data_IF_561230444531
#
_entry.id   IF_561230444531
#
_cell.length_a   1.000
_cell.length_b   1.000
_cell.length_c   1.000
_cell.angle_alpha   90.00
_cell.angle_beta   90.00
_cell.angle_gamma   90.00
#
_symmetry.space_group_name_H-M   'P 1'
#
loop_
_entity.id
_entity.type
_entity.pdbx_description
1 polymer ?
#
# COMPACT_ATOMS: atom_id res chain seq x y z
N UNK A 1 73.76 46.47 28.77
CA UNK A 1 72.43 47.14 29.47
C UNK A 1 71.93 46.01 28.17
N UNK A 2 71.29 45.12 27.87
CA UNK A 2 70.25 44.50 27.27
C UNK A 2 69.56 42.94 27.59
N UNK A 3 68.75 42.82 28.63
CA UNK A 3 68.73 41.91 29.50
C UNK A 3 67.09 42.34 30.20
N UNK A 4 66.13 43.24 29.75
CA UNK A 4 65.05 43.65 30.47
C UNK A 4 63.63 43.57 29.68
N UNK A 5 63.87 43.29 28.60
CA UNK A 5 62.45 43.24 27.51
C UNK A 5 62.11 41.54 27.87
N UNK A 6 62.55 40.52 27.66
CA UNK A 6 62.35 39.67 27.49
C UNK A 6 61.11 38.63 28.48
N UNK A 7 61.69 38.94 29.70
CA UNK A 7 60.66 38.52 31.32
C UNK A 7 59.43 39.17 31.19
N UNK A 8 58.89 40.31 30.16
CA UNK A 8 57.70 41.28 30.83
C UNK A 8 56.60 40.98 29.56
N UNK A 9 57.04 40.13 28.68
CA UNK A 9 56.27 39.75 27.27
C UNK A 9 55.82 38.54 27.78
N UNK A 10 56.20 37.28 28.12
CA UNK A 10 56.15 36.26 28.43
C UNK A 10 54.80 35.95 29.41
N UNK A 11 54.84 36.82 30.56
CA UNK A 11 53.50 36.64 31.62
C UNK A 11 52.50 37.13 30.77
N UNK A 12 52.65 38.18 29.88
CA UNK A 12 51.37 39.16 29.08
C UNK A 12 50.47 37.93 28.30
N UNK A 13 51.63 37.28 27.34
CA UNK A 13 51.25 36.03 26.40
C UNK A 13 50.51 34.97 27.14
N UNK A 14 50.96 34.89 28.53
CA UNK A 14 49.91 33.38 29.31
C UNK A 14 48.79 34.38 29.81
N UNK A 15 48.87 35.22 30.23
CA UNK A 15 47.62 36.09 30.81
C UNK A 15 46.57 36.41 29.44
N UNK A 16 46.75 36.14 28.19
CA UNK A 16 45.66 36.43 27.37
C UNK A 16 45.43 35.00 27.07
N UNK A 17 46.31 34.08 26.25
CA UNK A 17 45.88 32.91 26.52
C UNK A 17 44.97 32.04 27.41
N UNK A 18 45.56 32.38 28.72
CA UNK A 18 44.19 32.04 29.94
C UNK A 18 42.91 32.31 29.93
N UNK A 19 42.42 33.46 29.22
CA UNK A 19 41.65 34.80 29.04
C UNK A 19 41.11 34.86 28.08
N UNK A 20 41.58 34.11 26.91
CA UNK A 20 40.48 33.82 26.11
C UNK A 20 39.47 32.39 26.10
N UNK A 21 37.86 33.30 26.30
CA UNK A 21 37.25 32.58 26.09
C UNK A 21 37.12 31.70 24.84
N UNK A 22 37.37 30.27 24.84
CA UNK A 22 37.36 29.30 23.69
C UNK A 22 35.76 29.65 23.29
N UNK A 23 35.79 30.17 21.93
CA UNK A 23 34.11 30.94 21.67
C UNK A 23 34.36 29.46 20.61
N UNK A 24 33.22 28.54 21.83
CA UNK A 24 32.53 27.02 20.69
C UNK A 24 31.92 27.80 19.54
N UNK A 25 32.78 28.34 19.08
CA UNK A 25 32.35 27.82 17.72
C UNK A 25 32.24 27.33 16.95
N UNK A 26 32.28 26.09 17.20
CA UNK A 26 32.45 24.58 16.22
C UNK A 26 30.86 25.36 15.42
N UNK A 27 31.17 25.35 13.75
CA UNK A 27 30.36 25.58 13.25
C UNK A 27 29.26 24.14 12.80
N UNK A 28 28.34 24.10 13.62
CA UNK A 28 26.89 23.01 13.72
C UNK A 28 26.58 23.45 12.15
N UNK A 29 26.95 22.17 11.73
CA UNK A 29 26.36 21.58 10.10
C UNK A 29 24.76 21.50 10.56
N UNK A 30 24.24 22.38 10.17
CA UNK A 30 22.74 22.33 10.58
C UNK A 30 21.98 22.55 8.62
N UNK A 31 20.92 22.01 8.38
CA UNK A 31 20.10 22.04 6.91
C UNK A 31 18.85 21.89 7.32
N UNK A 32 17.83 22.64 6.73
CA UNK A 32 16.67 22.43 6.35
C UNK A 32 15.83 21.39 5.44
N UNK A 33 15.24 20.19 5.65
CA UNK A 33 14.92 19.44 4.84
C UNK A 33 13.27 19.39 5.02
N UNK A 34 12.70 19.99 3.56
CA UNK A 34 11.55 20.81 3.35
C UNK A 34 11.12 19.66 1.90
N UNK A 35 10.01 19.09 2.36
CA UNK A 35 9.26 18.04 1.73
C UNK A 35 8.11 17.77 1.89
N UNK A 36 6.76 17.87 0.97
CA UNK A 36 5.10 18.21 1.35
C UNK A 36 4.91 19.08 2.13
N UNK A 37 5.56 20.25 2.79
CA UNK A 37 5.41 21.26 3.46
C UNK A 37 5.55 20.65 4.94
N UNK A 38 6.39 19.75 5.19
CA UNK A 38 6.91 19.17 6.01
C UNK A 38 8.35 19.87 6.50
N UNK A 39 8.68 20.53 7.30
CA UNK A 39 10.23 21.56 7.90
C UNK A 39 10.64 20.76 8.43
N UNK A 40 11.56 19.98 8.60
CA UNK A 40 12.37 19.31 9.41
C UNK A 40 13.83 19.85 9.56
N UNK A 41 13.98 20.74 10.43
CA UNK A 41 15.63 20.84 10.47
C UNK A 41 16.55 20.37 11.53
N UNK A 42 17.66 19.72 10.57
CA UNK A 42 18.91 18.72 11.29
C UNK A 42 19.82 19.46 11.36
N UNK A 43 20.43 18.77 12.26
CA UNK A 43 22.32 19.36 12.53
C UNK A 43 23.17 18.25 12.90
N UNK A 44 24.81 18.47 13.09
CA UNK A 44 24.99 17.18 13.89
C UNK A 44 25.31 17.67 15.09
N UNK A 45 25.01 16.51 15.67
CA UNK A 45 25.72 16.41 17.21
C UNK A 45 27.20 16.82 17.94
N UNK A 46 27.34 17.58 18.92
CA UNK A 46 28.17 18.01 19.15
C UNK A 46 28.81 16.82 20.13
N UNK A 47 29.02 15.45 19.85
CA UNK A 47 29.33 14.14 21.15
C UNK A 47 30.56 13.85 21.17
N UNK A 48 31.62 14.42 20.82
CA UNK A 48 33.38 14.49 20.90
C UNK A 48 33.29 15.63 22.06
N UNK A 49 32.54 16.78 21.72
CA UNK A 49 32.73 17.69 22.51
C UNK A 49 31.70 17.96 23.76
N UNK A 50 30.45 17.68 23.94
CA UNK A 50 29.75 17.37 24.84
C UNK A 50 28.34 16.83 24.27
N UNK A 51 28.81 15.56 25.15
CA UNK A 51 27.48 14.26 25.33
C UNK A 51 26.53 14.36 25.82
N UNK A 52 26.63 16.15 26.89
CA UNK A 52 25.21 16.17 27.32
C UNK A 52 24.44 17.64 26.94
N UNK A 53 24.82 18.07 25.63
CA UNK A 53 24.34 19.12 25.31
C UNK A 53 22.80 18.66 24.98
N UNK A 54 22.26 20.02 25.08
CA UNK A 54 20.37 20.42 24.80
C UNK A 54 20.60 21.35 24.04
N UNK A 55 19.77 21.57 23.00
CA UNK A 55 19.30 21.77 21.80
C UNK A 55 18.24 23.01 22.22
N UNK A 56 18.48 24.62 22.10
CA UNK A 56 16.95 24.99 21.57
C UNK A 56 17.17 25.77 20.24
N UNK A 57 15.86 26.02 19.31
CA UNK A 57 15.50 26.31 18.02
C UNK A 57 14.54 27.31 18.16
N UNK A 58 15.27 28.85 17.21
CA UNK A 58 14.65 29.85 17.16
C UNK A 58 14.76 30.27 15.66
N UNK A 59 13.26 31.09 15.51
CA UNK A 59 13.25 31.74 14.31
C UNK A 59 13.00 33.01 14.28
N UNK A 60 13.45 33.56 13.29
CA UNK A 60 12.59 35.17 12.78
C UNK A 60 12.67 34.87 11.46
N UNK A 61 11.09 35.73 11.31
CA UNK A 61 10.83 36.02 9.72
C UNK A 61 10.55 37.83 9.75
N UNK A 62 9.92 37.63 8.59
CA UNK A 62 9.99 38.93 8.54
C UNK A 62 8.96 40.08 8.79
N UNK A 63 7.99 39.00 9.56
CA UNK A 63 7.04 40.14 10.86
C UNK A 63 7.80 40.42 11.99
N UNK A 64 8.59 39.94 12.42
CA UNK A 64 9.50 40.02 13.62
C UNK A 64 10.48 40.73 13.87
N UNK A 65 11.40 40.56 12.19
CA UNK A 65 12.13 41.63 11.67
C UNK A 65 12.00 42.92 11.44
N UNK A 66 10.80 43.22 11.47
CA UNK A 66 10.48 44.38 10.78
C UNK A 66 9.43 45.27 11.85
N UNK A 67 8.42 44.45 12.67
CA UNK A 67 7.80 45.33 13.19
C UNK A 67 7.63 44.87 14.94
N UNK A 68 8.86 43.52 14.98
CA UNK A 68 9.47 43.41 16.61
C UNK A 68 10.82 43.49 16.80
N UNK A 69 11.04 44.76 15.99
CA UNK A 69 12.48 45.34 15.85
C UNK A 69 13.97 44.18 15.83
N UNK A 70 13.35 43.29 14.90
CA UNK A 70 14.39 41.60 15.14
C UNK A 70 14.57 41.19 16.34
N UNK A 71 12.99 40.90 17.05
CA UNK A 71 13.32 39.58 18.44
C UNK A 71 12.94 38.44 17.52
N UNK A 72 13.66 37.53 18.08
CA UNK A 72 13.78 35.86 18.11
C UNK A 72 12.63 35.20 18.91
N UNK A 73 11.87 34.45 18.33
CA UNK A 73 10.95 33.52 18.21
C UNK A 73 11.09 31.75 18.81
N UNK A 74 10.88 31.10 20.12
CA UNK A 74 11.67 29.84 20.24
C UNK A 74 10.58 29.37 19.68
N UNK A 75 10.87 28.12 18.89
CA UNK A 75 10.12 27.19 18.47
C UNK A 75 9.47 26.26 19.32
N UNK A 76 8.41 25.74 19.28
CA UNK A 76 7.54 25.52 20.50
C UNK A 76 8.15 24.15 21.34
N UNK A 77 8.19 23.31 20.13
CA UNK A 77 8.39 21.72 20.37
C UNK A 77 9.77 21.30 20.87
N UNK A 78 10.84 22.58 20.25
CA UNK A 78 12.01 22.72 20.24
C UNK A 78 13.00 23.60 21.29
N UNK A 79 12.61 23.59 22.18
CA UNK A 79 13.74 23.97 23.60
C UNK A 79 14.06 22.77 24.46
N UNK A 80 15.68 22.80 24.75
CA UNK A 80 16.23 22.04 25.72
C UNK A 80 16.09 20.76 25.44
N UNK A 81 15.55 20.42 23.88
CA UNK A 81 16.11 19.03 23.07
C UNK A 81 17.30 18.30 23.25
N UNK A 82 17.13 17.29 23.28
CA UNK A 82 18.41 16.56 23.41
C UNK A 82 18.49 15.12 22.07
N UNK A 83 17.43 15.63 21.48
CA UNK A 83 17.41 15.56 19.82
C UNK A 83 18.12 16.56 18.36
N UNK A 84 19.20 16.00 17.43
CA UNK A 84 19.20 16.66 16.63
C UNK A 84 18.54 17.33 15.62
N UNK A 85 16.81 17.24 15.94
CA UNK A 85 15.97 17.65 15.03
C UNK A 85 14.99 18.20 15.28
N UNK A 86 14.46 18.81 14.52
CA UNK A 86 13.47 19.83 14.97
C UNK A 86 12.19 19.77 14.00
N UNK A 87 11.00 19.60 14.33
CA UNK A 87 9.62 19.84 13.43
C UNK A 87 9.46 21.43 13.52
N UNK A 88 9.51 21.98 12.32
CA UNK A 88 9.10 23.46 12.18
C UNK A 88 8.01 24.19 11.58
N UNK A 89 7.24 22.65 10.83
CA UNK A 89 6.28 22.87 10.16
C UNK A 89 5.38 23.96 10.43
N UNK A 90 4.85 23.63 11.70
CA UNK A 90 3.94 24.69 12.74
C UNK A 90 4.45 26.09 12.99
N UNK A 91 5.36 25.99 12.86
CA UNK A 91 6.26 27.49 13.61
C UNK A 91 6.68 28.19 12.13
N UNK A 92 7.08 27.82 10.81
CA UNK A 92 6.85 28.29 10.04
C UNK A 92 6.07 28.48 9.19
N UNK A 93 4.99 28.94 9.26
CA UNK A 93 3.14 28.66 8.72
C UNK A 93 3.05 29.66 7.54
N UNK A 94 4.19 30.92 7.50
CA UNK A 94 3.71 31.96 6.34
C UNK A 94 4.76 31.95 4.84
N UNK A 95 4.41 32.54 4.07
CA UNK A 95 5.23 32.51 2.70
C UNK A 95 6.41 33.48 2.82
N UNK A 96 7.18 33.47 3.96
CA UNK A 96 8.17 34.38 4.34
C UNK A 96 9.72 33.90 4.74
N UNK A 97 10.97 34.33 4.58
CA UNK A 97 12.12 34.17 4.79
C UNK A 97 12.57 34.28 6.23
N UNK A 98 12.59 33.07 6.41
CA UNK A 98 12.81 32.82 7.63
C UNK A 98 13.98 32.67 7.97
N UNK A 99 15.09 33.57 8.93
CA UNK A 99 16.16 33.28 9.69
C UNK A 99 16.24 32.27 10.36
N UNK A 100 17.10 31.20 10.92
CA UNK A 100 16.65 29.85 12.20
C UNK A 100 18.26 30.14 12.67
N UNK A 101 18.36 29.64 13.87
CA UNK A 101 19.46 29.62 14.79
C UNK A 101 18.72 28.17 15.79
N UNK A 102 20.21 28.07 16.17
CA UNK A 102 20.30 26.73 17.20
C UNK A 102 20.99 27.10 18.39
N UNK A 103 20.39 27.04 19.47
CA UNK A 103 20.66 27.18 20.54
C UNK A 103 21.58 25.89 21.28
N UNK A 104 23.02 25.57 21.10
CA UNK A 104 23.17 24.60 22.05
C UNK A 104 23.57 25.02 23.26
N UNK A 105 23.24 24.61 24.53
CA UNK A 105 23.50 24.26 25.94
C UNK A 105 24.81 23.32 26.08
N UNK A 106 26.00 23.83 26.31
CA UNK A 106 26.87 22.49 27.14
C UNK A 106 27.15 22.73 28.28
N UNK A 107 26.95 22.19 29.83
CA UNK A 107 27.15 22.24 30.52
C UNK A 107 26.86 23.78 31.41
N UNK A 108 25.64 24.51 31.12
CA UNK A 108 25.51 26.03 31.26
C UNK A 108 25.96 27.11 30.04
N UNK A 109 27.35 26.63 29.46
CA UNK A 109 27.54 27.44 28.64
C UNK A 109 26.23 27.37 27.22
N UNK A 110 26.12 28.50 27.07
CA UNK A 110 25.38 28.50 25.75
C UNK A 110 26.06 29.40 24.59
N UNK A 111 25.50 28.83 23.64
CA UNK A 111 25.93 29.61 22.21
C UNK A 111 25.21 29.10 21.55
N UNK A 112 25.28 29.92 20.13
CA UNK A 112 24.29 30.19 19.25
C UNK A 112 25.22 30.37 17.39
N UNK A 113 24.47 28.77 17.02
CA UNK A 113 24.65 29.01 15.28
C UNK A 113 23.56 29.03 14.85
N UNK A 114 23.54 29.94 13.37
CA UNK A 114 22.67 30.51 12.56
C UNK A 114 23.20 29.89 10.97
N UNK A 115 21.71 29.59 10.59
CA UNK A 115 22.05 29.18 8.65
C UNK A 115 22.60 29.94 8.29
N UNK A 116 23.00 29.65 7.24
CA UNK A 116 23.79 30.46 6.51
C UNK A 116 22.94 31.18 5.45
N UNK A 117 21.52 31.00 4.91
CA UNK A 117 20.60 30.96 4.91
C UNK A 117 19.31 31.37 5.28
N UNK A 118 18.60 32.06 4.68
CA UNK A 118 17.22 32.01 5.23
C UNK A 118 16.34 30.98 4.91
N UNK A 119 15.14 30.33 5.15
CA UNK A 119 14.32 29.28 4.44
C UNK A 119 13.11 30.17 4.12
N UNK A 120 12.65 29.37 3.26
CA UNK A 120 10.98 30.02 3.06
C UNK A 120 10.37 28.90 1.95
N UNK A 121 9.15 28.72 3.10
CA UNK A 121 8.52 27.24 3.15
C UNK A 121 8.10 27.38 1.63
N UNK A 122 7.68 27.89 0.38
CA UNK A 122 8.16 28.13 -0.98
C UNK A 122 8.63 27.23 -1.42
N UNK A 123 10.25 27.06 -0.71
CA UNK A 123 11.17 26.28 -1.38
C UNK A 123 10.97 24.59 -1.16
N UNK A 124 9.89 24.40 -0.22
CA UNK A 124 9.59 22.78 -0.60
C UNK A 124 9.86 22.03 -1.71
N UNK A 125 10.01 20.64 -1.32
CA UNK A 125 9.91 19.49 -2.42
C UNK A 125 8.67 19.18 -2.38
N UNK A 126 7.93 19.39 -3.56
CA UNK A 126 6.18 18.40 -3.41
C UNK A 126 7.02 17.19 -4.08
N UNK A 127 6.62 16.19 -3.52
CA UNK A 127 6.94 14.86 -4.00
C UNK A 127 5.07 14.50 -5.23
N UNK A 128 5.93 13.12 -5.87
CA UNK A 128 4.71 13.05 -6.93
C UNK A 128 3.39 11.95 -6.10
N UNK A 129 2.52 12.07 -5.56
CA UNK A 129 1.33 11.51 -5.15
C UNK A 129 1.41 10.25 -5.75
N UNK A 130 1.15 9.03 -5.21
CA UNK A 130 1.22 7.28 -5.70
C UNK A 130 -0.11 7.60 -6.05
N UNK A 131 -0.56 7.63 -7.24
CA UNK A 131 -1.85 7.64 -7.85
C UNK A 131 -1.84 5.31 -7.68
N UNK A 132 -2.94 5.44 -7.44
CA UNK A 132 -3.29 3.59 -7.94
C UNK A 132 -4.77 3.33 -8.12
N UNK A 133 -4.65 2.70 -9.54
CA UNK A 133 -6.05 2.51 -10.64
C UNK A 133 -6.68 1.13 -10.41
N UNK A 134 -8.03 0.75 -9.65
CA UNK A 134 -8.05 -0.60 -9.46
C UNK A 134 -9.60 -0.74 -10.42
N UNK A 135 -9.48 -1.99 -11.08
CA UNK A 135 -10.21 -2.08 -12.33
C UNK A 135 -11.22 -3.50 -12.05
N UNK A 136 -11.21 -3.92 -11.07
CA UNK A 136 -11.76 -5.22 -10.64
C UNK A 136 -13.05 -4.65 -10.33
N UNK A 137 -14.16 -3.41 -10.25
CA UNK A 137 -15.36 -3.34 -10.14
C UNK A 137 -16.22 -2.53 -10.68
N UNK A 138 -17.07 -2.21 -11.47
CA UNK A 138 -18.00 -1.04 -11.73
C UNK A 138 -18.24 -0.42 -10.34
N UNK A 139 -17.73 1.38 -10.18
CA UNK A 139 -17.10 1.63 -11.26
C UNK A 139 -15.49 1.81 -10.76
N UNK A 140 -14.74 2.28 -11.67
CA UNK A 140 -12.75 1.95 -11.55
C UNK A 140 -13.06 2.89 -10.31
N UNK A 141 -12.01 2.49 -9.69
CA UNK A 141 -11.65 3.01 -8.10
C UNK A 141 -10.25 3.83 -8.57
N UNK A 142 -10.15 4.92 -8.60
CA UNK A 142 -8.70 5.68 -8.29
C UNK A 142 -8.57 6.36 -6.71
N UNK A 143 -7.01 5.48 -6.52
CA UNK A 143 -6.91 5.85 -5.04
C UNK A 143 -5.87 6.23 -4.81
N UNK A 144 -5.45 7.36 -3.93
CA UNK A 144 -4.07 8.22 -3.73
C UNK A 144 -3.28 8.16 -2.53
N UNK A 145 -1.94 8.18 -2.44
CA UNK A 145 -1.51 8.01 -1.19
C UNK A 145 -0.76 9.29 -0.91
N UNK A 146 -1.13 10.58 -0.06
CA UNK A 146 -0.55 11.72 0.42
C UNK A 146 -0.56 12.02 1.51
N UNK A 147 0.58 12.59 2.12
CA UNK A 147 0.86 13.17 3.26
C UNK A 147 -0.33 14.98 3.46
N UNK A 148 0.02 15.11 2.28
CA UNK A 148 -0.64 16.39 2.33
C UNK A 148 -2.24 16.82 2.41
N UNK A 149 -2.64 17.37 3.77
CA UNK A 149 -4.21 17.55 3.73
C UNK A 149 -4.60 18.92 3.23
N UNK A 150 -3.88 19.87 2.72
CA UNK A 150 -4.39 20.92 1.93
C UNK A 150 -4.04 20.69 0.43
N UNK A 151 -4.11 19.95 -0.05
CA UNK A 151 -4.30 19.48 -1.43
C UNK A 151 -4.91 19.46 -2.54
N UNK A 152 -4.86 20.05 -3.40
CA UNK A 152 -5.98 19.82 -4.42
C UNK A 152 -5.55 19.01 -5.15
N UNK A 153 -5.91 17.73 -5.97
CA UNK A 153 -5.60 16.73 -6.92
C UNK A 153 -6.64 17.13 -7.82
N UNK A 154 -6.41 17.69 -9.37
CA UNK A 154 -6.79 17.47 -10.67
C UNK A 154 -6.89 16.34 -11.06
N UNK A 155 -7.76 15.04 -11.49
CA UNK A 155 -6.97 13.80 -12.09
C UNK A 155 -8.02 14.28 -13.77
N UNK A 156 -6.99 13.98 -14.20
CA UNK A 156 -7.28 14.15 -15.78
C UNK A 156 -7.39 12.37 -16.26
N UNK A 157 -8.67 12.12 -17.02
CA UNK A 157 -9.20 11.07 -17.50
C UNK A 157 -9.58 11.18 -18.49
N UNK A 158 -8.66 10.21 -19.45
CA UNK A 158 -9.14 10.27 -20.84
C UNK A 158 -9.26 8.47 -21.56
N UNK A 159 -9.36 8.85 -22.82
CA UNK A 159 -9.37 7.57 -23.88
C UNK A 159 -8.10 7.93 -24.39
N UNK A 160 -7.09 6.50 -24.30
CA UNK A 160 -5.92 6.19 -25.61
C UNK A 160 -6.10 7.13 -27.00
N UNK A 161 -5.25 7.79 -27.21
CA UNK A 161 -5.50 9.13 -28.31
C UNK A 161 -6.08 10.18 -27.92
N UNK A 162 -6.96 9.93 -27.15
CA UNK A 162 -8.11 11.95 -26.98
C UNK A 162 -7.60 12.24 -25.68
N UNK A 163 -6.32 12.45 -25.61
CA UNK A 163 -5.58 13.52 -24.48
C UNK A 163 -6.58 14.16 -24.20
N UNK A 164 -6.85 15.45 -25.41
CA UNK A 164 -6.90 16.79 -25.50
C UNK A 164 -8.44 16.97 -24.99
N UNK A 165 -9.45 15.93 -25.13
CA UNK A 165 -10.61 16.01 -24.45
C UNK A 165 -10.71 15.44 -23.17
N UNK A 166 -9.34 15.37 -22.24
CA UNK A 166 -9.57 14.56 -21.34
C UNK A 166 -10.61 15.35 -20.01
N UNK A 167 -11.77 14.85 -19.19
CA UNK A 167 -12.45 14.71 -18.13
C UNK A 167 -11.40 15.21 -17.17
N UNK A 168 -12.41 16.46 -16.72
CA UNK A 168 -11.49 16.69 -15.46
C UNK A 168 -11.99 16.69 -14.26
N UNK A 169 -11.47 16.15 -13.12
CA UNK A 169 -11.78 15.61 -11.55
C UNK A 169 -11.07 16.53 -10.55
N UNK A 170 -11.70 17.47 -9.73
CA UNK A 170 -11.16 18.45 -8.65
C UNK A 170 -11.55 17.40 -7.68
N UNK A 171 -10.45 17.14 -6.76
CA UNK A 171 -10.69 16.69 -5.51
C UNK A 171 -9.63 17.61 -4.19
N UNK A 172 -10.37 17.70 -3.38
CA UNK A 172 -10.47 19.00 -2.43
C UNK A 172 -10.05 18.34 -0.92
N UNK A 173 -10.35 17.02 -0.92
CA UNK A 173 -10.41 16.50 0.81
C UNK A 173 -10.45 14.98 0.99
N UNK A 174 -9.84 14.64 1.86
CA UNK A 174 -9.42 13.28 2.17
C UNK A 174 -10.88 12.73 2.02
N UNK A 175 -11.48 11.80 2.02
CA UNK A 175 -10.53 10.51 1.28
C UNK A 175 -10.42 10.99 -0.37
N UNK A 176 -8.85 10.67 -1.04
CA UNK A 176 -8.93 10.56 -2.25
C UNK A 176 -8.96 10.01 -3.38
N UNK A 177 -10.19 8.85 -2.62
CA UNK A 177 -10.65 7.90 -3.40
C UNK A 177 -12.02 8.45 -4.51
N UNK A 178 -11.68 8.58 -6.15
CA UNK A 178 -12.78 8.57 -6.58
C UNK A 178 -13.38 7.37 -7.46
N UNK A 179 -14.16 7.27 -7.89
CA UNK A 179 -15.26 6.51 -8.70
C UNK A 179 -15.80 6.95 -9.97
N UNK A 180 -15.09 6.45 -11.20
CA UNK A 180 -15.32 6.64 -12.80
C UNK A 180 -16.28 5.36 -13.26
N UNK A 181 -17.42 6.16 -13.75
CA UNK A 181 -17.96 5.45 -14.42
C UNK A 181 -17.42 4.49 -15.73
N UNK A 182 -17.33 2.68 -15.22
CA UNK A 182 -16.52 2.40 -16.90
C UNK A 182 -17.70 2.59 -18.33
N UNK A 183 -16.81 3.67 -18.85
CA UNK A 183 -17.73 3.83 -19.90
C UNK A 183 -17.12 2.73 -21.01
N UNK A 184 -18.76 1.94 -20.94
CA UNK A 184 -18.90 0.87 -21.44
C UNK A 184 -18.94 0.68 -22.94
N UNK A 185 -17.44 0.21 -23.49
CA UNK A 185 -17.02 0.13 -24.67
C UNK A 185 -15.76 0.15 -25.34
N UNK A 186 -15.05 0.91 -24.22
CA UNK A 186 -14.13 1.80 -25.21
C UNK A 186 -12.58 0.55 -24.73
N UNK A 187 -11.69 0.38 -25.33
CA UNK A 187 -10.43 -0.66 -25.21
C UNK A 187 -9.09 -0.43 -24.26
N UNK A 188 -9.27 1.18 -23.82
CA UNK A 188 -7.97 1.58 -22.90
C UNK A 188 -8.06 2.69 -22.29
N UNK A 189 -8.55 2.87 -21.14
CA UNK A 189 -8.50 4.71 -20.47
C UNK A 189 -7.14 5.06 -19.77
N UNK A 190 -6.76 6.20 -19.85
CA UNK A 190 -5.52 7.08 -19.11
C UNK A 190 -6.21 7.97 -18.28
N UNK A 191 -5.34 7.95 -17.20
CA UNK A 191 -5.49 8.48 -15.85
C UNK A 191 -3.65 9.20 -15.25
N UNK A 192 -4.21 10.84 -15.64
CA UNK A 192 -2.86 11.21 -14.82
C UNK A 192 -3.56 12.32 -13.82
N UNK A 193 -2.40 12.90 -12.36
CA UNK A 193 -2.92 13.04 -11.47
C UNK A 193 -2.10 14.32 -11.40
N UNK A 194 -2.51 15.98 -11.07
CA UNK A 194 -1.83 16.84 -11.04
C UNK A 194 -2.32 17.28 -9.61
N UNK A 195 -1.11 17.07 -8.87
CA UNK A 195 -0.83 17.87 -7.33
C UNK A 195 -0.68 19.19 -7.39
N UNK A 196 -1.89 20.01 -6.75
CA UNK A 196 -1.42 21.33 -6.64
C UNK A 196 -1.88 21.93 -5.16
N UNK A 197 -0.20 22.92 -4.58
CA UNK A 197 -0.63 23.37 -3.52
C UNK A 197 -0.48 25.19 -3.79
N UNK A 198 -1.91 25.45 -3.23
CA UNK A 198 -2.09 26.84 -3.74
C UNK A 198 -1.15 27.71 -2.84
N UNK A 199 -1.17 27.31 -1.34
CA UNK A 199 -0.60 28.01 -1.06
C UNK A 199 0.95 28.90 -1.05
N UNK A 200 1.40 27.86 -2.02
CA UNK A 200 2.86 28.42 -2.36
C UNK A 200 2.59 28.45 -3.35
N UNK A 201 1.84 27.86 -4.45
CA UNK A 201 1.51 28.06 -6.19
C UNK A 201 2.46 26.56 -6.57
N UNK A 202 2.84 26.00 -6.33
CA UNK A 202 3.38 24.30 -6.92
C UNK A 202 2.57 23.53 -7.41
N UNK A 203 2.91 22.71 -8.44
CA UNK A 203 2.11 21.57 -8.38
C UNK A 203 3.44 20.49 -9.16
N UNK A 204 2.55 19.40 -9.12
CA UNK A 204 3.51 17.84 -9.31
C UNK A 204 2.56 17.13 -10.55
N UNK A 205 3.14 16.69 -11.08
CA UNK A 205 2.18 15.29 -11.78
C UNK A 205 2.71 14.00 -11.70
N UNK A 206 1.89 13.07 -11.80
CA UNK A 206 1.81 11.88 -12.01
C UNK A 206 2.37 11.39 -13.56
N UNK A 207 2.96 10.13 -13.32
CA UNK A 207 2.97 9.46 -15.26
C UNK A 207 1.97 9.19 -15.21
N UNK A 208 1.29 9.17 -16.35
CA UNK A 208 -0.09 8.47 -17.08
C UNK A 208 0.42 6.86 -16.63
N UNK A 209 -0.56 6.42 -16.44
CA UNK A 209 -0.93 5.78 -16.08
C UNK A 209 -2.28 4.76 -17.20
N UNK A 210 -2.33 4.11 -17.92
CA UNK A 210 -3.54 3.49 -18.79
C UNK A 210 -3.68 2.22 -18.46
N UNK A 211 -4.94 1.72 -18.59
CA UNK A 211 -5.58 0.74 -17.59
C UNK A 211 -6.60 0.43 -19.13
N UNK A 212 -6.44 -1.22 -19.43
CA UNK A 212 -7.22 -1.85 -20.17
C UNK A 212 -8.58 -2.40 -19.77
N UNK A 213 -9.83 -1.59 -19.80
CA UNK A 213 -11.24 -1.81 -19.17
C UNK A 213 -11.80 -2.99 -19.62
N UNK A 214 -11.74 -4.26 -18.77
CA UNK A 214 -12.48 -5.72 -18.92
C UNK A 214 -13.97 -5.30 -19.62
N UNK A 215 -14.24 -5.99 -21.11
CA UNK A 215 -15.71 -6.27 -21.33
C UNK A 215 -16.69 -7.00 -20.23
N UNK A 216 -17.67 -6.42 -19.88
CA UNK A 216 -18.32 -7.08 -19.14
C UNK A 216 -19.11 -8.09 -20.65
N UNK A 217 -19.05 -8.99 -20.37
CA UNK A 217 -19.51 -10.17 -20.92
C UNK A 217 -21.08 -10.11 -20.00
N UNK A 218 -22.28 -9.74 -20.82
CA UNK A 218 -23.13 -9.46 -19.77
C UNK A 218 -23.50 -10.97 -19.14
N UNK A 219 -23.80 -10.33 -17.46
CA UNK A 219 -24.00 -10.96 -16.66
C UNK A 219 -25.57 -11.80 -17.11
N UNK A 220 -26.02 -11.81 -17.89
CA UNK A 220 -27.48 -12.52 -18.64
C UNK A 220 -26.66 -13.55 -19.48
N UNK A 221 -25.74 -13.45 -20.23
CA UNK A 221 -25.43 -14.08 -21.24
C UNK A 221 -24.40 -15.48 -20.85
N UNK A 222 -23.91 -15.47 -19.42
CA UNK A 222 -23.61 -16.40 -18.43
C UNK A 222 -24.63 -17.47 -18.58
N UNK A 223 -25.63 -17.31 -18.14
CA UNK A 223 -26.86 -18.10 -17.91
C UNK A 223 -27.70 -18.82 -19.16
N UNK A 224 -27.64 -18.11 -19.83
CA UNK A 224 -28.31 -18.03 -21.34
C UNK A 224 -27.40 -19.10 -22.15
N UNK A 225 -25.94 -19.17 -22.01
CA UNK A 225 -24.86 -20.28 -22.36
C UNK A 225 -25.09 -21.28 -21.54
N UNK A 226 -24.85 -21.15 -20.60
CA UNK A 226 -25.31 -22.95 -19.57
C UNK A 226 -26.76 -23.31 -20.46
N UNK A 227 -28.01 -22.38 -19.94
CA UNK A 227 -28.74 -23.17 -20.71
C UNK A 227 -28.89 -23.74 -21.93
N UNK A 228 -28.73 -22.66 -23.02
CA UNK A 228 -28.50 -23.87 -24.22
C UNK A 228 -27.64 -25.00 -23.86
N UNK A 229 -26.14 -24.99 -23.51
CA UNK A 229 -25.61 -26.33 -22.72
C UNK A 229 -26.53 -27.24 -22.86
N UNK A 230 -27.08 -27.00 -21.58
CA UNK A 230 -28.10 -28.09 -21.18
C UNK A 230 -28.83 -28.25 -21.87
N UNK A 231 -29.74 -27.90 -22.39
CA UNK A 231 -30.80 -28.14 -23.66
C UNK A 231 -30.26 -29.25 -24.54
N UNK A 232 -29.10 -28.36 -24.84
CA UNK A 232 -28.06 -29.46 -26.18
C UNK A 232 -27.89 -30.73 -25.77
N UNK A 233 -27.41 -30.90 -24.47
CA UNK A 233 -26.94 -32.07 -23.65
C UNK A 233 -27.79 -33.25 -23.84
N UNK A 234 -29.52 -32.89 -23.25
CA UNK A 234 -30.07 -33.11 -23.01
C UNK A 234 -30.91 -34.07 -24.58
N UNK A 235 -30.79 -33.08 -25.30
CA UNK A 235 -31.66 -33.58 -26.68
C UNK A 235 -30.69 -34.43 -27.35
N UNK A 236 -28.99 -34.13 -27.34
CA UNK A 236 -28.20 -35.55 -27.51
C UNK A 236 -28.67 -36.78 -26.82
N UNK A 237 -28.56 -36.72 -25.51
CA UNK A 237 -29.00 -37.65 -24.92
C UNK A 237 -30.33 -38.49 -25.01
N UNK A 238 -31.26 -38.09 -25.42
CA UNK A 238 -32.68 -38.50 -25.97
C UNK A 238 -32.49 -39.02 -27.34
N UNK A 239 -31.85 -38.25 -28.36
CA UNK A 239 -31.40 -38.79 -30.09
C UNK A 239 -30.77 -40.20 -29.25
N UNK A 240 -29.68 -40.12 -28.70
CA UNK A 240 -28.69 -41.45 -28.33
C UNK A 240 -29.50 -42.65 -28.03
N UNK A 241 -30.49 -42.03 -27.00
CA UNK A 241 -30.95 -43.23 -26.05
C UNK A 241 -32.53 -43.85 -27.78
N UNK A 242 -32.85 -42.96 -28.10
CA UNK A 242 -33.79 -43.17 -29.03
C UNK A 242 -33.23 -44.05 -30.04
N UNK A 243 -31.76 -43.78 -30.43
CA UNK A 243 -30.98 -44.51 -31.50
C UNK A 243 -30.87 -45.88 -31.25
N UNK A 244 -30.43 -46.13 -29.78
CA UNK A 244 -30.04 -47.55 -29.09
C UNK A 244 -31.44 -48.33 -29.22
N UNK A 245 -32.65 -47.84 -28.89
CA UNK A 245 -33.60 -48.31 -28.76
C UNK A 245 -34.30 -48.92 -30.17
N UNK A 246 -34.09 -48.29 -31.41
CA UNK A 246 -35.20 -48.23 -32.45
C UNK A 246 -34.04 -49.04 -33.44
N UNK A 247 -32.20 -48.57 -33.39
CA UNK A 247 -31.93 -49.77 -34.06
C UNK A 247 -30.99 -51.06 -33.18
N UNK A 248 -30.93 -51.10 -32.19
CA UNK A 248 -30.90 -52.24 -31.15
C UNK A 248 -31.19 -53.55 -31.07
N UNK A 249 -32.64 -53.51 -31.75
CA UNK A 249 -33.31 -54.51 -32.37
C UNK A 249 -32.90 -55.66 -33.58
N UNK A 250 -32.69 -54.09 -34.74
CA UNK A 250 -32.06 -54.60 -35.95
C UNK A 250 -30.87 -55.13 -35.84
N UNK A 251 -29.42 -54.39 -34.97
CA UNK A 251 -28.19 -55.03 -34.56
C UNK A 251 -27.91 -56.47 -34.11
N UNK A 252 -29.11 -56.58 -33.49
CA UNK A 252 -28.84 -57.97 -32.26
C UNK A 252 -29.46 -58.98 -33.66
N UNK A 253 -29.74 -58.99 -34.18
CA UNK A 253 -30.29 -59.79 -35.31
C UNK A 253 -29.38 -60.63 -36.29
N UNK A 254 -28.24 -59.28 -36.53
CA UNK A 254 -27.36 -59.69 -37.57
C UNK A 254 -26.27 -60.52 -37.47
N UNK A 255 -25.77 -60.52 -35.80
CA UNK A 255 -24.68 -61.20 -34.87
C UNK A 255 -24.86 -62.61 -34.44
N UNK A 256 -26.20 -63.19 -34.07
CA UNK A 256 -26.27 -64.15 -33.47
C UNK A 256 -27.35 -65.55 -34.48
N UNK A 257 -26.57 -66.23 -35.54
CA UNK A 257 -26.84 -67.04 -35.77
C UNK A 257 -27.06 -68.03 -34.41
N UNK A 258 -28.12 -69.04 -33.95
CA UNK A 258 -28.63 -69.79 -32.88
C UNK A 258 -28.42 -71.12 -33.85
N UNK A 259 -27.00 -71.63 -33.03
CA UNK A 259 -26.77 -73.56 -33.63
C UNK A 259 -27.48 -73.88 -32.97
N UNK A 260 -28.11 -75.15 -33.14
CA UNK A 260 -28.73 -76.06 -32.30
C UNK A 260 -27.84 -77.11 -31.26
N UNK A 261 -27.82 -77.22 -30.17
CA UNK A 261 -27.01 -78.33 -29.69
C UNK A 261 -27.85 -79.54 -29.53
N UNK A 262 -27.24 -80.79 -29.60
CA UNK A 262 -28.17 -81.62 -29.67
C UNK A 262 -28.89 -82.87 -28.04
N UNK A 263 -30.11 -82.79 -27.86
CA UNK A 263 -30.14 -82.87 -26.41
C UNK A 263 -30.08 -84.71 -26.01
N UNK A 264 -28.44 -84.79 -25.40
CA UNK A 264 -28.25 -85.58 -24.49
C UNK A 264 -27.17 -85.40 -23.09
N UNK A 265 -27.78 -84.38 -22.54
CA UNK A 265 -27.20 -84.31 -21.38
C UNK A 265 -28.27 -83.61 -20.34
N UNK A 266 -29.48 -84.35 -20.38
CA UNK A 266 -30.72 -84.06 -19.69
C UNK A 266 -30.98 -84.81 -18.92
N UNK A 267 -30.14 -85.99 -18.03
CA UNK A 267 -29.95 -86.96 -17.60
C UNK A 267 -28.75 -87.20 -16.60
N UNK A 268 -28.52 -86.29 -15.52
CA UNK A 268 -27.77 -86.85 -14.28
C UNK A 268 -26.82 -85.07 -13.61
N UNK A 269 -27.62 -85.09 -12.99
CA UNK A 269 -26.25 -84.42 -11.53
C UNK A 269 -27.24 -83.75 -10.52
N UNK A 270 -27.49 -83.82 -8.88
CA UNK A 270 -28.68 -83.43 -7.98
C UNK A 270 -28.54 -82.92 -7.46
N UNK A 271 -29.86 -82.59 -6.45
CA UNK A 271 -30.12 -81.82 -6.01
C UNK A 271 -29.90 -81.24 -5.07
N UNK A 272 -28.40 -81.17 -4.51
CA UNK A 272 -27.67 -79.98 -3.38
C UNK A 272 -26.98 -79.20 -3.70
N UNK A 273 -26.95 -77.94 -3.54
CA UNK A 273 -25.64 -77.01 -3.91
C UNK A 273 -24.87 -77.21 -2.99
N UNK A 274 -23.61 -77.38 -3.57
CA UNK A 274 -22.70 -76.82 -2.54
C UNK A 274 -21.90 -75.52 -2.35
N UNK A 275 -21.90 -75.24 -0.97
CA UNK A 275 -21.49 -73.88 -0.66
C UNK A 275 -19.93 -73.50 -0.57
N UNK A 276 -19.66 -73.07 -1.45
CA UNK A 276 -17.77 -72.67 -1.98
C UNK A 276 -17.83 -71.50 -1.37
N UNK A 277 -16.52 -71.23 -0.23
CA UNK A 277 -15.94 -70.49 0.34
C UNK A 277 -15.09 -70.44 -0.60
N UNK A 278 -14.46 -69.11 -1.10
CA UNK A 278 -13.35 -68.86 -1.96
C UNK A 278 -12.82 -67.30 -0.86
N UNK A 279 -11.65 -67.81 -0.25
CA UNK A 279 -11.08 -66.56 0.37
C UNK A 279 -10.12 -66.33 -0.61
N UNK A 280 -9.84 -65.15 -1.28
CA UNK A 280 -8.94 -64.55 -1.64
C UNK A 280 -8.30 -62.94 -1.71
N UNK A 281 -7.50 -62.62 -0.63
CA UNK A 281 -6.49 -61.90 -0.74
C UNK A 281 -6.42 -60.82 -1.51
N UNK A 282 -6.29 -59.61 -0.46
CA UNK A 282 -5.93 -58.39 -0.44
C UNK A 282 -4.38 -58.30 -0.65
N UNK A 283 -3.80 -57.57 -1.82
CA UNK A 283 -2.74 -57.10 -1.30
C UNK A 283 -2.81 -55.38 -1.40
N UNK A 284 -1.94 -54.90 -0.90
CA UNK A 284 -2.17 -53.93 -0.07
C UNK A 284 -1.57 -52.61 -1.33
N UNK A 285 -2.17 -51.73 -1.38
CA UNK A 285 -1.34 -50.28 -2.19
C UNK A 285 -2.69 -49.09 -1.68
N UNK A 286 -2.72 -48.35 -0.62
CA UNK A 286 -2.56 -46.82 -0.70
C UNK A 286 -3.67 -46.00 -0.37
N UNK A 287 -4.13 -45.40 0.84
CA UNK A 287 -5.51 -45.13 0.56
C UNK A 287 -5.38 -43.38 -0.14
N UNK A 288 -6.37 -43.25 -0.97
CA UNK A 288 -6.62 -42.07 -1.70
C UNK A 288 -7.63 -41.04 -0.28
N UNK A 289 -6.19 -40.05 -0.24
CA UNK A 289 -6.59 -39.25 0.52
C UNK A 289 -7.66 -38.42 0.15
N UNK A 290 -9.26 -38.37 0.69
CA UNK A 290 -9.89 -37.13 -0.10
C UNK A 290 -9.94 -35.62 0.74
N UNK A 291 -8.75 -35.21 0.21
CA UNK A 291 -8.98 -34.09 0.42
C UNK A 291 -10.52 -32.66 0.47
N UNK A 292 -10.91 -33.12 1.23
CA UNK A 292 -11.93 -31.94 1.51
C UNK A 292 -11.54 -30.65 2.06
N UNK A 293 -12.01 -29.85 1.16
CA UNK A 293 -11.27 -28.13 1.35
C UNK A 293 -11.91 -28.05 2.80
N UNK A 294 -11.02 -27.62 3.66
CA UNK A 294 -11.28 -26.97 4.91
C UNK A 294 -12.26 -25.50 4.88
N UNK A 295 -13.79 -25.50 5.66
CA UNK A 295 -13.85 -24.21 6.25
C UNK A 295 -15.07 -24.72 7.44
N UNK A 296 -14.11 -24.33 8.67
CA UNK A 296 -15.39 -24.14 10.00
C UNK A 296 -16.16 -25.43 10.69
N UNK A 297 -14.80 -25.49 11.53
CA UNK A 297 -15.20 -26.44 12.66
C UNK A 297 -16.69 -25.68 13.44
N UNK A 298 -17.31 -26.43 13.39
CA UNK A 298 -18.33 -26.51 14.44
C UNK A 298 -18.73 -27.81 15.14
N UNK A 299 -18.09 -28.13 16.87
CA UNK A 299 -18.06 -29.05 17.15
C UNK A 299 -20.12 -29.27 17.67
N UNK A 300 -20.72 -30.25 17.23
CA UNK A 300 -21.94 -30.56 17.15
C UNK A 300 -21.60 -31.90 18.46
N UNK A 301 -21.99 -31.91 19.94
CA UNK A 301 -21.91 -33.14 20.77
C UNK A 301 -23.15 -33.46 21.19
N UNK A 302 -23.29 -34.68 20.53
CA UNK A 302 -25.08 -35.41 20.59
C UNK A 302 -24.67 -36.04 22.25
N UNK A 303 -25.47 -35.90 22.97
CA UNK A 303 -26.29 -36.73 24.53
C UNK A 303 -27.50 -36.54 23.91
N UNK A 304 -27.99 -37.78 24.56
CA UNK A 304 -29.02 -38.35 24.28
C UNK A 304 -30.37 -37.27 24.74
N UNK A 305 -31.70 -37.47 23.98
CA UNK A 305 -32.96 -37.07 24.30
C UNK A 305 -33.11 -36.10 24.78
N UNK A 306 -32.91 -34.69 23.95
CA UNK A 306 -33.79 -33.46 24.35
C UNK A 306 -33.07 -32.59 23.39
N UNK A 307 -33.59 -31.37 22.88
CA UNK A 307 -33.14 -30.44 22.42
C UNK A 307 -31.69 -29.45 23.13
N UNK A 308 -31.17 -28.71 22.00
CA UNK A 308 -30.73 -27.48 22.46
C UNK A 308 -29.88 -26.95 21.32
N UNK A 309 -30.48 -25.44 20.84
CA UNK A 309 -29.64 -24.33 20.70
C UNK A 309 -27.65 -24.60 20.32
N UNK A 310 -27.61 -23.57 19.24
CA UNK A 310 -26.21 -23.39 18.47
C UNK A 310 -25.58 -22.49 19.23
N UNK A 311 -24.68 -22.03 19.77
CA UNK A 311 -24.12 -21.24 20.66
C UNK A 311 -23.11 -20.64 19.25
N UNK A 312 -23.01 -19.62 18.20
CA UNK A 312 -21.69 -19.34 17.59
C UNK A 312 -21.74 -18.26 18.27
N UNK A 313 -20.08 -18.07 18.86
CA UNK A 313 -19.26 -16.83 19.64
C UNK A 313 -18.70 -16.00 18.14
N UNK A 314 -19.20 -14.69 17.77
CA UNK A 314 -18.09 -13.91 17.31
C UNK A 314 -17.14 -13.76 18.36
#
# INVERSE_FOLDING_TARGET
MSSGLNKSLFPLLLYFTINFPKSLSTPLNASMHSVNMKHILKWSLLQASCPTANYSVQFQGEYEFYNLNGTWVDAYDCQEISKNWCDLTHDLASNSDYSIRIGTNCDGQKSWAQLPATFNRRDTVLLVPKMTVNVEGDPIQVGFSTTLSDMTVNLNVWQEGDEQNALIHVIRAYPYHFSIPAHRGKEKMCFKAEALVEAINKSCSTDTQCVIIPKQTSDFMRPLMVSIAVVVAVTVAFILGWLATHFGPQIKQTFCQRETIPNLLLADWPTRTPILFIDVSLEPTDPLLLLLPAEHQCTVQFRGNGLNEVECRT
#
